data_IF_864589339356
#
_entry.id   IF_864589339356
#
_cell.length_a   1.000
_cell.length_b   1.000
_cell.length_c   1.000
_cell.angle_alpha   90.00
_cell.angle_beta   90.00
_cell.angle_gamma   90.00
#
_symmetry.space_group_name_H-M   'P 1'
#
loop_
_entity.id
_entity.type
_entity.pdbx_description
1 polymer ?
#
# COMPACT_ATOMS: atom_id res chain seq x y z
N UNK A 1 -8.37 -22.75 -21.63
CA UNK A 1 -8.17 -21.28 -20.26
C UNK A 1 -9.53 -21.21 -19.81
N UNK A 2 -9.51 -21.31 -18.40
CA UNK A 2 -10.50 -21.24 -17.71
C UNK A 2 -10.36 -19.48 -17.21
N UNK A 3 -11.32 -18.75 -17.75
CA UNK A 3 -10.97 -17.17 -17.37
C UNK A 3 -11.49 -17.22 -15.89
N UNK A 4 -10.27 -17.07 -15.29
CA UNK A 4 -9.88 -17.02 -13.65
C UNK A 4 -10.83 -15.59 -13.35
N UNK A 5 -11.10 -15.49 -12.26
CA UNK A 5 -12.92 -14.73 -11.52
C UNK A 5 -11.84 -13.93 -10.14
N UNK A 6 -12.58 -13.29 -10.50
CA UNK A 6 -12.39 -12.22 -8.88
C UNK A 6 -14.01 -11.83 -7.95
N UNK A 7 -13.82 -11.98 -6.98
CA UNK A 7 -15.03 -11.69 -5.94
C UNK A 7 -14.67 -10.59 -6.02
N UNK A 8 -15.61 -9.22 -6.16
CA UNK A 8 -15.54 -7.91 -5.36
C UNK A 8 -16.76 -7.21 -5.40
N UNK A 9 -16.75 -6.94 -5.06
CA UNK A 9 -18.22 -5.35 -4.75
C UNK A 9 -19.46 -6.21 -4.73
N UNK A 10 -19.72 -7.63 -4.37
CA UNK A 10 -21.13 -8.57 -4.51
C UNK A 10 -20.90 -9.48 -5.71
N UNK A 11 -20.38 -9.33 -6.72
CA UNK A 11 -20.22 -9.97 -8.38
C UNK A 11 -19.51 -10.26 -8.32
N UNK A 12 -18.67 -11.08 -9.52
CA UNK A 12 -17.90 -12.01 -9.92
C UNK A 12 -17.33 -11.49 -11.04
N UNK A 13 -16.13 -10.97 -11.15
CA UNK A 13 -15.68 -10.55 -12.00
C UNK A 13 -14.36 -10.93 -12.88
N UNK A 14 -14.41 -11.16 -14.13
CA UNK A 14 -13.24 -11.34 -14.79
C UNK A 14 -12.01 -10.51 -14.58
N UNK A 15 -11.09 -11.88 -14.19
CA UNK A 15 -9.83 -11.31 -13.77
C UNK A 15 -9.26 -9.65 -13.94
N UNK A 16 -9.04 -10.12 -15.43
CA UNK A 16 -7.92 -9.25 -16.53
C UNK A 16 -9.29 -7.60 -16.28
N UNK A 17 -10.48 -8.08 -16.53
CA UNK A 17 -11.84 -6.96 -16.37
C UNK A 17 -11.08 -5.71 -15.06
N UNK A 18 -11.28 -6.98 -14.37
CA UNK A 18 -11.17 -5.93 -12.67
C UNK A 18 -9.64 -5.60 -12.47
N UNK A 19 -8.35 -6.14 -13.60
CA UNK A 19 -7.30 -5.58 -12.86
C UNK A 19 -7.17 -3.85 -13.60
N UNK A 20 -7.74 -3.86 -15.17
CA UNK A 20 -7.63 -3.20 -16.00
C UNK A 20 -8.74 -1.77 -15.57
N UNK A 21 -9.79 -2.13 -14.85
CA UNK A 21 -10.76 -1.38 -14.54
C UNK A 21 -10.51 -0.58 -13.25
N UNK A 22 -9.57 -0.74 -12.31
CA UNK A 22 -8.96 -0.63 -11.09
C UNK A 22 -7.32 -0.24 -10.85
N UNK A 23 -6.70 -0.17 -12.23
CA UNK A 23 -5.36 0.29 -12.33
C UNK A 23 -4.52 -0.40 -11.62
N UNK A 24 -4.95 -2.00 -11.81
CA UNK A 24 -3.53 -2.68 -10.70
C UNK A 24 -2.72 -2.86 -11.83
N UNK A 25 -1.64 -2.94 -11.18
CA UNK A 25 -0.30 -3.65 -12.17
C UNK A 25 0.12 -4.63 -12.03
N UNK A 26 0.37 -5.40 -12.82
CA UNK A 26 0.52 -6.63 -12.89
C UNK A 26 1.94 -6.82 -12.40
N UNK A 27 2.61 -7.97 -11.76
CA UNK A 27 3.86 -8.43 -11.00
C UNK A 27 4.43 -9.23 -12.71
N UNK A 28 5.40 -9.06 -12.66
CA UNK A 28 6.33 -9.64 -13.50
C UNK A 28 7.05 -11.20 -12.36
N UNK A 29 6.49 -12.18 -13.06
CA UNK A 29 7.48 -13.26 -12.35
C UNK A 29 8.53 -13.71 -11.74
N UNK A 30 8.82 -12.87 -12.73
CA UNK A 30 10.62 -13.25 -12.98
C UNK A 30 11.45 -12.04 -12.41
N UNK A 31 10.81 -10.78 -11.67
CA UNK A 31 10.93 -9.55 -11.48
C UNK A 31 10.52 -9.34 -9.95
N UNK A 32 10.81 -8.76 -8.72
CA UNK A 32 10.62 -8.23 -8.16
C UNK A 32 10.36 -7.10 -7.91
N UNK A 33 8.74 -6.33 -7.76
CA UNK A 33 8.95 -4.67 -7.49
C UNK A 33 9.68 -4.06 -6.70
N UNK A 34 10.40 -2.83 -7.59
CA UNK A 34 10.91 -1.98 -6.55
C UNK A 34 10.04 -1.06 -6.18
N UNK A 35 9.57 -1.51 -5.05
CA UNK A 35 8.89 -0.09 -4.23
C UNK A 35 9.40 0.13 -3.09
N UNK A 36 9.25 1.45 -2.74
CA UNK A 36 9.80 1.43 -1.75
C UNK A 36 8.99 1.14 -0.03
N UNK A 37 9.37 0.87 1.11
CA UNK A 37 9.02 -0.39 1.64
C UNK A 37 7.82 -0.01 2.73
N UNK A 38 7.81 1.62 2.46
CA UNK A 38 6.84 2.01 3.69
C UNK A 38 5.68 2.44 2.45
N UNK A 39 5.49 1.98 1.31
CA UNK A 39 4.43 2.10 0.76
C UNK A 39 3.34 0.90 0.75
N UNK A 40 2.54 1.40 0.81
CA UNK A 40 0.79 0.44 1.15
C UNK A 40 0.47 0.02 -0.18
N UNK A 41 0.20 -1.37 -0.18
CA UNK A 41 -0.53 -1.83 -1.45
C UNK A 41 -1.58 -2.41 -0.82
N UNK A 42 -2.63 -3.03 -2.35
CA UNK A 42 -3.46 -3.83 -2.60
C UNK A 42 -3.09 -5.13 -3.11
N UNK A 43 -2.79 -6.18 -3.34
CA UNK A 43 -2.41 -7.20 -4.17
C UNK A 43 -3.70 -8.14 -4.05
N UNK A 44 -3.34 -8.95 -5.78
CA UNK A 44 -4.37 -9.89 -6.52
C UNK A 44 -3.36 -11.08 -6.05
N UNK A 45 -4.14 -12.16 -5.72
CA UNK A 45 -3.12 -13.31 -5.80
C UNK A 45 -3.64 -14.15 -6.67
N UNK A 46 -2.52 -15.07 -7.33
CA UNK A 46 -2.66 -15.91 -8.47
C UNK A 46 -4.31 -16.74 -8.02
N UNK A 47 -4.15 -16.62 -7.00
CA UNK A 47 -6.17 -17.57 -7.09
C UNK A 47 -6.94 -16.90 -7.26
N UNK A 48 -6.58 -15.39 -7.36
CA UNK A 48 -7.79 -14.51 -7.94
C UNK A 48 -8.81 -14.19 -6.41
N UNK A 49 -7.89 -13.82 -5.67
CA UNK A 49 -8.08 -13.14 -4.14
C UNK A 49 -7.73 -12.10 -3.98
N UNK A 50 -8.42 -10.78 -3.50
CA UNK A 50 -7.99 -9.61 -2.96
C UNK A 50 -7.36 -9.81 -1.51
N UNK A 51 -5.84 -8.96 -1.59
CA UNK A 51 -5.16 -9.38 -0.38
C UNK A 51 -5.53 -7.93 0.76
N UNK A 52 -5.86 -7.83 2.29
CA UNK A 52 -5.85 -6.40 2.98
C UNK A 52 -4.79 -5.67 2.40
N UNK A 53 -5.03 -4.70 2.70
CA UNK A 53 -4.18 -3.28 2.45
C UNK A 53 -3.12 -3.79 3.24
N UNK A 54 -1.53 -4.01 2.82
CA UNK A 54 -0.34 -4.41 3.58
C UNK A 54 0.85 -3.40 2.49
N UNK A 55 1.71 -3.43 3.83
CA UNK A 55 3.21 -3.18 3.38
C UNK A 55 3.91 -3.54 2.10
N UNK A 56 4.78 -2.46 1.46
CA UNK A 56 5.23 -3.60 0.05
C UNK A 56 6.31 -4.79 0.30
N UNK A 57 7.16 -4.54 1.68
CA UNK A 57 8.26 -5.08 2.39
C UNK A 57 7.56 -6.62 3.09
N UNK A 58 5.66 -6.42 2.99
CA UNK A 58 5.38 -7.83 3.79
C UNK A 58 4.57 -8.35 3.00
N UNK A 59 4.99 -8.30 1.74
CA UNK A 59 3.89 -9.09 0.74
C UNK A 59 5.14 -9.62 0.32
N UNK A 60 4.40 -11.07 0.17
CA UNK A 60 4.96 -12.59 -0.92
C UNK A 60 4.62 -12.04 -2.16
N UNK A 61 5.75 -11.71 -3.05
CA UNK A 61 5.64 -11.36 -3.83
C UNK A 61 5.72 -12.18 -5.31
N UNK A 62 6.21 -13.41 -5.04
CA UNK A 62 6.01 -14.51 -5.63
C UNK A 62 4.55 -15.02 -5.67
N UNK A 63 3.57 -14.95 -5.12
CA UNK A 63 2.45 -15.33 -5.28
C UNK A 63 1.51 -14.21 -5.64
N UNK A 64 1.75 -13.24 -5.94
CA UNK A 64 1.27 -11.92 -6.29
C UNK A 64 1.32 -11.68 -7.94
N UNK A 65 -0.72 -11.98 -8.51
CA UNK A 65 -0.74 -11.46 -9.64
C UNK A 65 -0.30 -9.76 -10.20
N UNK A 66 -1.25 -9.00 -9.25
CA UNK A 66 -0.97 -7.66 -9.58
C UNK A 66 -1.05 -7.26 -7.98
N UNK A 67 -0.72 -5.91 -8.45
CA UNK A 67 -0.86 -4.96 -7.29
C UNK A 67 -1.44 -3.65 -7.45
N UNK A 68 -2.11 -2.42 -6.48
CA UNK A 68 -1.85 -1.33 -6.43
C UNK A 68 -1.53 -0.35 -5.38
N UNK A 69 -0.73 0.67 -5.51
CA UNK A 69 -0.87 1.44 -4.78
C UNK A 69 -2.28 2.11 -3.98
N UNK A 70 -2.37 2.71 -2.61
CA UNK A 70 -2.81 2.97 -2.19
C UNK A 70 -2.80 4.95 -1.82
N UNK A 71 -3.10 5.18 -2.78
CA UNK A 71 -2.37 7.09 -3.02
C UNK A 71 -2.73 8.05 -1.72
N UNK A 72 -3.72 7.60 -0.89
CA UNK A 72 -3.80 7.89 0.49
C UNK A 72 -2.44 7.19 1.16
N UNK A 73 -1.10 8.11 1.68
CA UNK A 73 -0.11 7.97 1.95
C UNK A 73 -0.29 7.83 3.12
N UNK A 74 1.16 7.66 4.18
CA UNK A 74 0.96 7.04 5.75
C UNK A 74 -0.21 7.99 6.29
N UNK A 75 -0.73 7.33 7.01
CA UNK A 75 -2.17 8.01 7.87
C UNK A 75 -1.59 9.02 8.29
N UNK A 76 -2.16 10.45 8.24
CA UNK A 76 -1.63 11.36 8.57
C UNK A 76 -2.44 11.79 10.00
N UNK A 77 -1.43 11.50 10.76
CA UNK A 77 -1.98 12.10 12.34
C UNK A 77 -1.55 13.41 12.71
N UNK A 78 -2.41 14.22 13.49
CA UNK A 78 -1.98 15.85 13.65
C UNK A 78 -0.83 15.89 14.29
N UNK A 79 0.21 16.62 14.16
CA UNK A 79 1.08 17.31 15.37
C UNK A 79 0.67 17.38 16.63
N UNK A 80 0.91 16.75 17.88
CA UNK A 80 0.35 17.36 19.21
C UNK A 80 0.66 18.43 19.38
N UNK A 81 1.82 19.07 19.02
CA UNK A 81 2.16 20.68 19.08
C UNK A 81 2.41 21.40 18.57
N UNK A 82 1.56 21.41 16.94
CA UNK A 82 1.27 22.69 16.16
C UNK A 82 0.16 22.19 15.55
N UNK A 83 -0.52 20.93 14.97
CA UNK A 83 -1.26 20.42 14.68
C UNK A 83 -1.32 20.44 12.82
N UNK A 84 -0.30 20.37 12.57
CA UNK A 84 0.77 20.00 10.91
C UNK A 84 0.54 18.59 10.66
N UNK A 85 0.17 18.03 9.65
CA UNK A 85 -0.16 16.68 9.36
C UNK A 85 1.43 15.86 9.46
N UNK A 86 1.44 15.06 10.25
CA UNK A 86 2.41 14.35 10.26
C UNK A 86 2.41 12.40 9.77
N UNK A 87 3.20 12.02 9.29
CA UNK A 87 3.00 10.68 8.56
C UNK A 87 3.17 9.48 9.93
N UNK A 88 2.10 8.87 10.01
CA UNK A 88 1.96 7.89 10.95
C UNK A 88 3.00 6.73 11.06
N UNK A 89 4.10 6.60 10.31
CA UNK A 89 5.67 5.58 10.05
C UNK A 89 6.66 6.75 11.24
N UNK A 90 6.31 7.89 11.76
CA UNK A 90 6.98 8.15 12.63
C UNK A 90 6.46 7.62 14.01
N UNK A 91 7.58 7.18 14.85
CA UNK A 91 7.45 6.92 16.04
C UNK A 91 6.37 8.15 17.70
N UNK A 92 6.52 8.84 16.93
CA UNK A 92 6.18 10.01 17.51
C UNK A 92 5.28 10.91 16.81
N UNK A 93 4.23 11.19 17.44
CA UNK A 93 3.03 12.05 17.43
C UNK A 93 3.45 14.01 16.99
N UNK A 94 4.61 13.92 16.85
CA UNK A 94 5.58 15.09 16.94
C UNK A 94 5.62 15.13 15.30
N UNK A 95 5.50 16.58 14.71
CA UNK A 95 6.50 16.85 12.99
C UNK A 95 8.19 17.32 13.78
N UNK A 96 8.71 17.09 12.42
CA UNK A 96 10.16 17.50 12.30
C UNK A 96 10.43 18.80 13.13
N UNK A 97 9.61 20.03 12.47
CA UNK A 97 9.63 21.29 13.16
C UNK A 97 9.77 21.43 14.91
N UNK A 98 8.75 20.55 14.98
CA UNK A 98 8.83 20.30 16.57
C UNK A 98 9.85 19.70 17.41
N UNK A 99 10.31 18.86 16.62
CA UNK A 99 11.05 17.97 17.20
C UNK A 99 12.62 19.10 17.47
N UNK A 100 12.79 19.27 16.35
CA UNK A 100 14.04 20.30 16.28
C UNK A 100 13.97 21.21 17.49
N UNK A 101 13.08 22.11 17.67
CA UNK A 101 13.08 23.33 18.55
C UNK A 101 13.14 22.19 20.10
N UNK A 102 13.07 21.20 20.01
CA UNK A 102 13.58 20.10 21.68
C UNK A 102 14.97 19.71 21.50
N UNK A 103 15.55 20.15 20.69
CA UNK A 103 17.42 20.27 21.25
C UNK A 103 17.80 20.95 21.94
N UNK A 104 18.41 21.06 22.85
CA UNK A 104 18.73 21.97 24.00
C UNK A 104 20.03 22.02 23.35
N UNK A 105 20.88 22.64 22.41
CA UNK A 105 22.23 23.12 22.62
C UNK A 105 22.89 23.32 23.42
N UNK A 106 23.58 22.49 24.03
CA UNK A 106 24.74 22.76 25.14
C UNK A 106 25.65 23.01 24.49
#
# INVERSE_FOLDING_TARGET
>A
MHAQTIRADGIDWPIETYLDALDFKRVNPFEIPQLQHQVRVVTVTGEGELAPPTFADQVRWHDVLAYRYIEHGPETILCRLCAEPVGRTDFDDICESCEDEGEPWF
#
